data_IF_009727128089
#
_entry.id   IF_009727128089
#
_cell.length_a   1.000
_cell.length_b   1.000
_cell.length_c   1.000
_cell.angle_alpha   90.00
_cell.angle_beta   90.00
_cell.angle_gamma   90.00
#
_symmetry.space_group_name_H-M   'P 1'
#
loop_
_entity.id
_entity.type
_entity.pdbx_description
1 polymer ?
#
# COMPACT_ATOMS: atom_id res chain seq x y z
N UNK A 1 -21.24 4.32 19.51
CA UNK A 1 -21.90 3.54 19.03
C UNK A 1 -21.99 4.14 17.82
N UNK A 2 -21.66 3.67 16.57
CA UNK A 2 -22.37 3.94 15.10
C UNK A 2 -21.27 3.48 14.26
N UNK A 3 -20.41 2.49 14.57
CA UNK A 3 -19.87 1.64 13.17
C UNK A 3 -20.75 1.80 12.06
N UNK A 4 -20.93 2.53 11.04
CA UNK A 4 -21.67 2.21 10.14
C UNK A 4 -21.02 1.02 9.78
N UNK A 5 -21.58 -0.51 9.63
CA UNK A 5 -21.55 -1.78 8.51
C UNK A 5 -21.65 -1.04 7.14
N UNK A 6 -20.94 -1.39 6.62
CA UNK A 6 -20.95 -1.09 5.09
C UNK A 6 -21.25 -2.10 4.57
N UNK A 7 -22.94 -2.74 4.52
CA UNK A 7 -23.25 -4.08 4.00
C UNK A 7 -22.60 -3.40 2.16
N UNK A 8 -22.09 -4.40 2.01
CA UNK A 8 -21.24 -4.54 0.63
C UNK A 8 -22.39 -4.75 -0.25
N UNK A 9 -23.20 -3.43 -0.79
CA UNK A 9 -24.32 -3.72 -2.22
C UNK A 9 -23.73 -4.90 -3.16
N UNK A 10 -24.57 -6.09 -2.61
CA UNK A 10 -24.84 -6.74 -4.02
C UNK A 10 -25.54 -6.02 -5.00
N UNK A 11 -25.06 -5.57 -5.49
CA UNK A 11 -25.23 -5.12 -7.08
C UNK A 11 -25.76 -5.76 -7.73
N UNK A 12 -27.08 -6.14 -8.02
CA UNK A 12 -27.66 -7.07 -9.22
C UNK A 12 -27.95 -5.70 -9.92
N UNK A 13 -26.79 -5.60 -10.82
CA UNK A 13 -26.87 -4.59 -11.80
C UNK A 13 -27.12 -6.00 -13.17
N UNK A 14 -28.48 -5.71 -13.28
CA UNK A 14 -29.04 -6.56 -14.24
C UNK A 14 -28.50 -5.92 -15.78
N UNK A 15 -27.62 -6.39 -16.59
CA UNK A 15 -27.10 -6.21 -17.77
C UNK A 15 -26.82 -7.49 -18.45
N UNK A 16 -28.21 -7.82 -18.68
CA UNK A 16 -28.46 -9.10 -19.57
C UNK A 16 -27.66 -9.63 -21.04
N UNK A 17 -26.80 -10.20 -20.28
CA UNK A 17 -25.78 -11.15 -21.65
C UNK A 17 -25.58 -12.18 -20.56
N UNK A 18 -26.22 -13.44 -21.06
CA UNK A 18 -25.66 -14.59 -20.53
C UNK A 18 -24.45 -14.93 -20.41
N UNK A 19 -23.41 -14.72 -19.62
CA UNK A 19 -21.70 -14.50 -19.88
C UNK A 19 -21.86 -16.27 -19.08
N UNK A 20 -22.00 -17.24 -19.94
CA UNK A 20 -21.54 -18.59 -19.54
C UNK A 20 -20.26 -18.85 -18.27
N UNK A 21 -20.69 -18.52 -16.95
CA UNK A 21 -19.77 -19.05 -16.02
C UNK A 21 -20.30 -19.27 -14.79
N UNK A 22 -19.17 -19.33 -13.76
CA UNK A 22 -19.75 -19.20 -12.44
C UNK A 22 -19.47 -18.22 -11.90
N UNK A 23 -20.98 -17.11 -11.47
CA UNK A 23 -20.94 -16.39 -10.84
C UNK A 23 -20.04 -16.47 -9.43
N UNK A 24 -20.32 -17.64 -8.91
CA UNK A 24 -19.43 -17.67 -7.65
C UNK A 24 -18.00 -17.30 -7.39
N UNK A 25 -17.49 -17.70 -8.42
CA UNK A 25 -16.14 -17.63 -8.55
C UNK A 25 -15.44 -16.21 -8.99
N UNK A 26 -16.18 -15.69 -9.60
CA UNK A 26 -16.15 -14.11 -10.12
C UNK A 26 -15.99 -13.02 -9.45
N UNK A 27 -15.07 -12.05 -8.91
CA UNK A 27 -15.19 -11.11 -8.37
C UNK A 27 -14.59 -9.41 -9.08
N UNK A 28 -15.77 -8.65 -8.39
CA UNK A 28 -15.64 -7.28 -8.99
C UNK A 28 -16.29 -7.48 -10.12
N UNK A 29 -16.67 -6.12 -10.87
CA UNK A 29 -16.94 -6.20 -12.32
C UNK A 29 -16.01 -5.74 -13.08
N UNK A 30 -15.97 -6.20 -14.10
CA UNK A 30 -15.32 -5.96 -15.23
C UNK A 30 -15.05 -4.11 -16.12
N UNK A 31 -16.02 -3.50 -15.53
CA UNK A 31 -16.55 -1.98 -15.90
C UNK A 31 -14.71 -1.12 -16.15
N UNK A 32 -14.02 -0.93 -15.19
CA UNK A 32 -12.63 -0.26 -14.46
C UNK A 32 -11.79 -1.36 -14.83
N UNK A 33 -11.89 -2.41 -15.04
CA UNK A 33 -10.66 -3.72 -15.30
C UNK A 33 -9.67 -3.40 -16.52
N UNK A 34 -8.07 -3.53 -16.42
CA UNK A 34 -7.45 -3.43 -17.09
C UNK A 34 -7.79 -4.50 -18.16
N UNK A 35 -7.73 -3.97 -19.14
CA UNK A 35 -8.05 -4.71 -20.63
C UNK A 35 -7.02 -5.67 -20.63
N UNK A 36 -7.04 -6.97 -20.90
CA UNK A 36 -6.06 -7.81 -21.62
C UNK A 36 -5.30 -8.63 -20.42
N UNK A 37 -5.97 -8.18 -19.25
CA UNK A 37 -5.31 -8.32 -18.12
C UNK A 37 -6.02 -9.23 -16.90
N UNK A 38 -5.84 -10.62 -16.56
CA UNK A 38 -7.13 -10.83 -15.57
C UNK A 38 -6.29 -11.70 -14.38
N UNK A 39 -6.73 -11.37 -12.96
CA UNK A 39 -6.38 -12.55 -12.23
C UNK A 39 -6.96 -13.58 -11.54
N UNK A 40 -5.85 -14.60 -11.37
CA UNK A 40 -6.95 -16.24 -11.42
C UNK A 40 -5.95 -16.62 -10.40
N UNK A 41 -7.06 -17.13 -9.25
CA UNK A 41 -6.44 -18.00 -8.38
C UNK A 41 -6.74 -19.56 -8.25
N UNK A 42 -5.81 -20.81 -8.62
CA UNK A 42 -5.84 -21.66 -8.22
C UNK A 42 -5.98 -22.32 -6.97
N UNK A 43 -6.32 -23.96 -7.35
CA UNK A 43 -7.19 -24.86 -6.02
C UNK A 43 -5.93 -25.13 -5.80
N UNK A 44 -5.92 -25.76 -4.93
CA UNK A 44 -4.94 -25.50 -4.06
C UNK A 44 -3.99 -27.34 -4.61
N UNK A 45 -4.88 -28.31 -5.35
CA UNK A 45 -4.23 -29.18 -5.86
C UNK A 45 -3.18 -28.90 -7.34
N UNK A 46 -4.26 -27.89 -7.76
CA UNK A 46 -3.58 -27.36 -9.00
C UNK A 46 -2.37 -27.09 -8.73
N UNK A 47 -2.11 -25.49 -7.88
CA UNK A 47 -1.55 -24.45 -7.76
C UNK A 47 0.51 -25.69 -8.02
N UNK A 48 0.63 -26.73 -7.35
CA UNK A 48 1.43 -27.81 -7.25
C UNK A 48 2.09 -27.68 -8.75
N UNK A 49 1.56 -27.90 -9.86
CA UNK A 49 1.64 -27.94 -11.17
C UNK A 49 2.11 -27.43 -11.70
N UNK A 50 1.41 -25.67 -11.83
CA UNK A 50 1.49 -24.52 -12.25
C UNK A 50 3.06 -24.27 -11.51
N UNK A 51 3.49 -24.23 -10.28
CA UNK A 51 4.59 -23.62 -9.51
C UNK A 51 6.00 -24.59 -10.03
N UNK A 52 5.61 -26.10 -10.07
CA UNK A 52 6.52 -26.37 -10.92
C UNK A 52 7.35 -26.20 -12.17
N UNK A 53 6.66 -25.23 -12.95
CA UNK A 53 7.02 -24.85 -14.36
C UNK A 53 7.68 -23.20 -14.27
N UNK A 54 7.46 -22.58 -13.14
CA UNK A 54 7.90 -21.32 -12.46
C UNK A 54 9.29 -21.53 -11.97
N UNK A 55 10.17 -20.65 -12.27
CA UNK A 55 11.67 -21.05 -11.19
C UNK A 55 12.17 -19.51 -11.28
N UNK A 56 12.80 -19.24 -10.39
CA UNK A 56 13.72 -18.15 -9.62
C UNK A 56 14.73 -16.74 -10.99
N UNK A 57 14.78 -17.62 -11.80
CA UNK A 57 15.09 -17.03 -13.26
C UNK A 57 13.82 -16.73 -14.56
N UNK A 58 13.10 -17.45 -14.41
CA UNK A 58 11.99 -17.30 -15.54
C UNK A 58 10.37 -17.35 -14.71
N UNK A 59 9.97 -16.68 -13.97
CA UNK A 59 7.94 -16.66 -13.32
C UNK A 59 7.74 -15.99 -14.77
N UNK A 60 7.71 -15.73 -15.83
CA UNK A 60 6.85 -15.64 -16.42
C UNK A 60 6.81 -16.93 -17.36
N UNK A 61 5.25 -18.14 -17.39
CA UNK A 61 5.91 -19.03 -18.05
C UNK A 61 4.63 -18.97 -19.16
N UNK A 62 4.66 -19.31 -20.31
CA UNK A 62 3.22 -19.17 -21.67
C UNK A 62 2.74 -20.39 -21.45
N UNK A 63 2.47 -21.26 -20.13
CA UNK A 63 1.41 -22.20 -20.10
C UNK A 63 1.17 -22.80 -18.77
N UNK A 64 0.04 -23.26 -18.23
CA UNK A 64 0.58 -23.94 -16.56
C UNK A 64 0.52 -25.08 -16.50
N UNK A 65 0.79 -25.69 -17.80
CA UNK A 65 0.66 -27.38 -17.57
C UNK A 65 -0.85 -28.15 -16.82
N UNK A 66 -1.75 -26.70 -17.08
CA UNK A 66 -3.06 -28.01 -16.33
C UNK A 66 -3.89 -27.88 -17.93
N UNK A 67 -4.76 -29.26 -18.60
CA UNK A 67 -4.91 -29.35 -19.99
C UNK A 67 -5.97 -28.57 -19.91
N UNK A 68 -7.05 -28.24 -19.46
CA UNK A 68 -8.47 -27.71 -19.35
C UNK A 68 -7.98 -25.93 -19.65
N UNK A 69 -7.30 -25.80 -18.81
CA UNK A 69 -6.60 -24.30 -18.56
C UNK A 69 -6.25 -23.94 -20.03
N UNK A 70 -5.04 -24.70 -20.06
CA UNK A 70 -4.20 -24.15 -21.32
C UNK A 70 -4.84 -24.25 -22.43
N UNK A 71 -5.88 -25.13 -23.05
CA UNK A 71 -6.60 -25.21 -23.61
C UNK A 71 -7.63 -24.14 -23.87
N UNK A 72 -8.08 -22.93 -23.03
CA UNK A 72 -8.77 -21.94 -22.83
C UNK A 72 -7.62 -20.99 -23.56
N UNK A 73 -6.31 -20.95 -22.63
CA UNK A 73 -5.36 -20.15 -23.04
C UNK A 73 -4.61 -19.97 -24.64
N UNK A 74 -4.86 -21.09 -25.68
CA UNK A 74 -4.77 -21.73 -26.61
C UNK A 74 -5.53 -21.00 -27.42
N UNK A 75 -7.27 -20.92 -27.09
CA UNK A 75 -8.70 -20.16 -27.15
C UNK A 75 -8.67 -18.77 -27.76
N UNK A 76 -7.96 -18.52 -26.37
CA UNK A 76 -7.66 -16.91 -26.27
C UNK A 76 -6.51 -16.38 -26.77
N UNK A 77 -5.52 -16.80 -27.39
CA UNK A 77 -4.14 -16.31 -27.52
C UNK A 77 -3.50 -16.02 -26.20
N UNK A 78 -3.90 -16.49 -25.32
CA UNK A 78 -3.00 -16.11 -24.14
C UNK A 78 -1.27 -15.53 -24.42
N UNK A 79 -1.01 -14.63 -23.60
CA UNK A 79 0.33 -14.16 -24.10
C UNK A 79 1.53 -15.03 -23.25
N UNK A 80 1.04 -14.95 -21.69
CA UNK A 80 1.84 -15.20 -20.61
C UNK A 80 1.02 -15.52 -19.00
N UNK A 81 1.59 -16.40 -18.24
CA UNK A 81 0.76 -16.54 -17.01
C UNK A 81 2.12 -15.97 -16.34
N UNK A 82 1.70 -15.40 -14.75
CA UNK A 82 3.08 -15.31 -13.84
C UNK A 82 2.45 -15.13 -12.84
N UNK A 83 3.23 -15.52 -11.45
CA UNK A 83 2.83 -15.38 -9.96
C UNK A 83 2.14 -13.81 -9.99
N UNK A 84 1.40 -13.30 -9.39
CA UNK A 84 1.27 -12.45 -8.75
C UNK A 84 1.88 -11.98 -7.47
N UNK A 85 2.57 -12.96 -6.79
CA UNK A 85 3.17 -12.44 -5.44
C UNK A 85 4.62 -13.35 -5.56
N UNK A 86 6.02 -12.14 -5.12
CA UNK A 86 6.59 -12.66 -4.94
C UNK A 86 6.92 -13.81 -3.74
N UNK A 87 7.07 -14.94 -3.37
CA UNK A 87 7.31 -14.89 -1.69
C UNK A 87 8.65 -15.11 -1.51
N UNK A 88 8.92 -14.45 -0.38
CA UNK A 88 10.20 -14.28 0.73
C UNK A 88 10.49 -16.02 1.09
N UNK A 89 11.23 -16.70 0.86
CA UNK A 89 11.90 -17.77 1.34
C UNK A 89 11.36 -17.90 3.27
N UNK A 90 11.32 -16.70 3.75
CA UNK A 90 11.65 -16.51 5.28
C UNK A 90 10.03 -16.82 6.11
N UNK A 91 8.79 -16.42 4.83
CA UNK A 91 7.84 -16.18 5.04
C UNK A 91 6.46 -16.63 3.74
N UNK A 92 7.13 -17.76 3.48
CA UNK A 92 6.52 -18.79 2.11
C UNK A 92 5.73 -19.72 2.87
N UNK A 93 5.55 -20.11 4.03
CA UNK A 93 5.05 -20.85 4.72
C UNK A 93 3.83 -20.35 5.30
N UNK A 94 3.88 -19.08 5.72
CA UNK A 94 2.65 -17.98 5.86
C UNK A 94 1.78 -17.28 4.75
N UNK A 95 2.33 -17.26 3.90
CA UNK A 95 2.13 -17.19 2.25
C UNK A 95 1.15 -18.42 1.73
N UNK A 96 1.60 -19.21 2.06
CA UNK A 96 1.18 -20.30 1.66
C UNK A 96 -0.35 -20.98 2.49
N UNK A 97 -0.03 -20.85 4.12
CA UNK A 97 -0.94 -21.40 4.69
C UNK A 97 -2.26 -20.16 4.40
N UNK A 98 -1.87 -18.68 4.14
CA UNK A 98 -3.10 -17.77 3.33
C UNK A 98 -3.49 -17.71 1.59
N UNK A 99 -2.93 -18.77 0.96
CA UNK A 99 -3.15 -19.30 -0.19
C UNK A 99 -2.84 -17.72 -1.44
N UNK A 100 -1.48 -17.11 -0.68
CA UNK A 100 -1.29 -15.69 -1.85
C UNK A 100 0.12 -16.72 -3.04
N UNK A 101 0.46 -17.87 -2.90
CA UNK A 101 1.03 -18.54 -3.45
C UNK A 101 0.13 -19.24 -5.11
N UNK A 102 -1.28 -18.99 -4.75
CA UNK A 102 -1.97 -19.65 -5.62
C UNK A 102 -2.62 -18.51 -6.49
N UNK A 103 -2.18 -17.49 -6.70
CA UNK A 103 -2.59 -16.26 -7.29
C UNK A 103 -1.48 -16.21 -8.50
N UNK A 104 -2.01 -16.14 -9.60
CA UNK A 104 -1.13 -15.31 -11.01
C UNK A 104 -2.43 -14.70 -12.07
N UNK A 105 -1.63 -13.61 -12.41
CA UNK A 105 -1.72 -13.34 -13.56
C UNK A 105 -1.55 -13.52 -14.78
N UNK A 106 -2.60 -13.50 -16.06
CA UNK A 106 -2.91 -13.91 -17.01
C UNK A 106 -2.97 -12.74 -17.96
N UNK A 107 -1.78 -12.53 -19.18
CA UNK A 107 -1.95 -11.57 -19.74
C UNK A 107 -2.18 -12.34 -21.39
N UNK A 108 -3.20 -11.52 -22.00
CA UNK A 108 -3.75 -11.57 -23.40
C UNK A 108 -4.04 -10.67 -24.17
N UNK A 109 -4.71 -11.22 -25.35
CA UNK A 109 -4.67 -9.53 -26.66
C UNK A 109 -5.79 -8.71 -25.98
N UNK A 110 -6.02 -7.42 -25.87
CA UNK A 110 -6.83 -6.62 -25.75
C UNK A 110 -8.29 -6.87 -26.18
N UNK A 111 -8.07 -7.27 -26.94
CA UNK A 111 -9.50 -7.43 -28.41
C UNK A 111 -10.52 -8.51 -27.91
N UNK A 112 -10.15 -9.20 -26.95
CA UNK A 112 -10.99 -10.28 -26.12
C UNK A 112 -11.69 -9.76 -25.07
N UNK A 113 -12.58 -10.03 -24.78
CA UNK A 113 -13.80 -9.77 -23.34
C UNK A 113 -13.48 -10.86 -22.88
N UNK A 114 -13.03 -9.56 -21.89
CA UNK A 114 -12.59 -10.00 -20.10
C UNK A 114 -14.08 -10.79 -19.46
N UNK A 115 -14.82 -10.23 -19.79
CA UNK A 115 -16.05 -10.85 -19.20
C UNK A 115 -16.01 -12.64 -19.81
N UNK A 116 -15.90 -13.04 -21.51
CA UNK A 116 -16.23 -13.93 -21.77
C UNK A 116 -14.84 -14.95 -21.21
N UNK A 117 -13.63 -14.55 -21.05
CA UNK A 117 -12.40 -15.05 -20.62
C UNK A 117 -12.57 -15.23 -19.15
N UNK A 118 -13.44 -14.17 -18.26
CA UNK A 118 -13.76 -14.79 -16.54
C UNK A 118 -14.50 -15.86 -16.55
N UNK A 119 -15.42 -15.85 -17.49
CA UNK A 119 -16.76 -16.82 -17.62
C UNK A 119 -16.29 -18.20 -17.78
N UNK A 120 -15.04 -18.26 -18.80
CA UNK A 120 -14.65 -19.66 -19.09
C UNK A 120 -13.47 -20.08 -17.95
N UNK A 121 -12.95 -19.10 -17.46
CA UNK A 121 -11.83 -19.77 -16.48
C UNK A 121 -12.73 -19.93 -14.78
N UNK A 122 -13.63 -19.39 -14.74
CA UNK A 122 -14.63 -19.99 -13.57
C UNK A 122 -15.33 -21.23 -13.71
N UNK A 123 -15.49 -21.91 -14.95
CA UNK A 123 -15.85 -23.04 -14.98
C UNK A 123 -14.89 -24.43 -14.21
N UNK A 124 -13.69 -23.76 -14.54
CA UNK A 124 -12.57 -24.81 -14.31
C UNK A 124 -12.65 -25.64 -13.32
N UNK A 125 -12.43 -26.44 -12.80
CA UNK A 125 -11.83 -27.27 -11.16
C UNK A 125 -10.61 -26.80 -10.83
N UNK A 126 -10.09 -26.38 -11.61
CA UNK A 126 -8.58 -26.01 -11.22
C UNK A 126 -8.31 -24.66 -10.61
N UNK A 127 -9.39 -23.66 -10.85
CA UNK A 127 -9.55 -22.64 -10.82
C UNK A 127 -11.09 -22.46 -9.21
N UNK A 128 -10.08 -21.67 -8.59
CA UNK A 128 -11.00 -21.64 -7.35
C UNK A 128 -11.40 -19.71 -7.12
N UNK A 129 -11.35 -18.42 -7.68
CA UNK A 129 -11.41 -17.73 -8.38
C UNK A 129 -10.86 -17.28 -9.17
N UNK A 130 -11.44 -15.87 -10.00
CA UNK A 130 -11.26 -15.30 -11.06
C UNK A 130 -11.38 -14.08 -10.64
N UNK A 131 -10.40 -12.85 -10.51
CA UNK A 131 -10.83 -11.50 -10.34
C UNK A 131 -10.14 -10.84 -11.49
N UNK A 132 -11.35 -9.47 -11.63
CA UNK A 132 -10.75 -8.20 -12.46
C UNK A 132 -9.72 -7.81 -11.97
N UNK A 133 -8.49 -7.56 -12.92
CA UNK A 133 -7.59 -6.26 -12.41
C UNK A 133 -7.64 -5.10 -12.09
N UNK A 134 -8.53 -4.54 -11.45
CA UNK A 134 -9.16 -3.00 -11.47
C UNK A 134 -8.06 -1.74 -11.36
N UNK A 135 -7.37 -1.07 -11.58
CA UNK A 135 -6.31 -0.26 -11.22
C UNK A 135 -6.67 0.63 -10.14
N UNK A 136 -5.53 -0.10 -9.13
CA UNK A 136 -5.61 1.22 -8.19
C UNK A 136 -5.31 2.38 -8.78
N UNK A 137 -6.22 3.65 -8.47
CA UNK A 137 -6.60 4.80 -8.61
C UNK A 137 -6.37 5.40 -7.31
N UNK A 138 -5.11 6.36 -7.83
CA UNK A 138 -4.90 7.51 -6.00
C UNK A 138 -5.63 8.08 -6.39
N UNK A 139 -6.26 8.72 -4.62
CA UNK A 139 -7.86 9.23 -4.57
C UNK A 139 -7.41 10.74 -4.92
N UNK A 140 -5.82 10.99 -4.06
CA UNK A 140 -5.51 12.21 -3.95
C UNK A 140 -4.29 12.41 -5.28
N UNK A 141 -4.58 13.17 -6.12
CA UNK A 141 -3.79 13.55 -7.10
C UNK A 141 -2.86 15.16 -7.04
N UNK A 142 -3.08 15.59 -5.46
CA UNK A 142 -2.44 16.53 -4.97
C UNK A 142 -0.84 16.72 -5.42
N UNK A 143 -0.04 17.73 -5.72
CA UNK A 143 1.46 17.89 -5.94
C UNK A 143 1.50 18.65 -4.23
N UNK A 144 2.68 18.30 -3.80
CA UNK A 144 3.35 18.91 -2.55
C UNK A 144 3.53 20.11 -3.64
N UNK A 145 3.18 21.34 -2.68
CA UNK A 145 3.47 22.56 -3.07
C UNK A 145 4.68 22.84 -1.73
N UNK A 146 5.57 23.46 -2.28
CA UNK A 146 6.71 24.55 -1.59
C UNK A 146 5.89 25.53 -0.74
N UNK A 147 6.31 25.57 0.45
CA UNK A 147 5.47 26.24 1.54
C UNK A 147 6.40 27.42 1.48
N UNK A 148 6.67 28.89 1.04
CA UNK A 148 6.85 29.95 0.94
C UNK A 148 6.60 31.14 2.11
N UNK A 149 5.58 30.80 2.98
CA UNK A 149 4.95 31.77 4.16
C UNK A 149 5.54 31.76 4.63
N UNK A 150 5.82 32.61 6.07
CA UNK A 150 6.52 32.72 7.31
C UNK A 150 5.25 31.80 8.25
N UNK A 151 5.82 31.20 8.71
CA UNK A 151 5.16 30.17 9.90
C UNK A 151 4.43 30.86 11.13
N UNK A 152 3.37 31.13 11.30
CA UNK A 152 2.80 31.47 12.26
C UNK A 152 3.26 31.00 13.56
N UNK A 153 3.66 32.46 14.02
CA UNK A 153 3.85 32.45 15.98
C UNK A 153 3.20 31.14 16.51
N UNK A 154 3.93 30.56 17.06
CA UNK A 154 3.16 29.24 18.04
C UNK A 154 1.84 30.41 18.95
N UNK A 155 0.85 29.21 18.52
CA UNK A 155 -0.68 29.30 19.34
C UNK A 155 -0.49 28.93 21.15
N UNK A 156 -0.10 30.35 21.53
CA UNK A 156 -0.20 29.69 23.08
C UNK A 156 -2.13 29.50 23.59
N UNK A 157 -3.03 29.33 22.48
CA UNK A 157 -4.54 28.51 22.92
C UNK A 157 -3.97 27.38 23.37
N UNK A 158 -3.05 26.36 22.68
CA UNK A 158 -2.47 24.96 22.87
C UNK A 158 -1.69 25.00 23.63
N UNK A 159 -2.62 24.05 24.65
CA UNK A 159 -1.86 23.79 26.12
C UNK A 159 -0.89 22.40 26.00
N UNK A 160 -0.39 22.22 24.43
CA UNK A 160 0.69 21.46 24.37
C UNK A 160 2.21 21.95 24.84
N UNK A 161 2.80 21.08 24.91
CA UNK A 161 3.65 21.13 25.77
C UNK A 161 5.42 21.64 24.63
N UNK A 162 5.00 21.50 23.47
CA UNK A 162 5.09 21.52 22.20
C UNK A 162 5.49 22.99 21.55
N UNK A 163 6.51 23.37 20.75
CA UNK A 163 6.85 24.18 20.30
C UNK A 163 6.73 24.18 19.01
N UNK A 164 5.87 23.18 18.17
CA UNK A 164 6.17 23.50 16.43
C UNK A 164 4.86 24.66 15.94
N UNK A 165 5.01 25.22 15.26
CA UNK A 165 4.70 26.66 14.49
C UNK A 165 3.02 25.91 14.12
N UNK A 166 2.58 25.10 13.66
CA UNK A 166 1.34 24.79 12.80
C UNK A 166 0.91 23.81 13.77
N UNK A 167 1.37 23.14 15.20
CA UNK A 167 0.01 22.61 16.12
C UNK A 167 -0.58 22.99 16.07
N UNK A 168 -1.09 24.19 16.46
CA UNK A 168 -2.63 24.55 16.39
C UNK A 168 -3.69 24.31 15.29
N UNK A 169 -2.89 24.63 14.22
CA UNK A 169 -3.78 23.70 12.76
C UNK A 169 -3.99 22.64 12.56
N UNK A 170 -3.66 21.27 13.35
CA UNK A 170 -3.89 19.94 13.64
C UNK A 170 -4.74 19.65 14.02
N UNK A 171 -6.33 20.23 14.47
CA UNK A 171 -7.14 20.55 14.40
C UNK A 171 -7.98 18.98 15.08
N UNK A 172 -7.78 18.19 14.67
CA UNK A 172 -7.58 16.58 15.04
C UNK A 172 -7.04 15.94 16.31
N UNK A 173 -6.48 16.68 16.30
CA UNK A 173 -5.12 16.12 17.54
C UNK A 173 -6.46 16.85 18.91
N UNK A 174 -6.35 18.52 18.66
CA UNK A 174 -7.27 18.39 20.35
C UNK A 174 -8.71 19.76 19.39
N UNK A 175 -9.67 19.09 19.30
CA UNK A 175 -10.45 19.94 18.57
C UNK A 175 -11.40 21.37 19.63
N UNK A 176 -10.72 22.78 19.30
CA UNK A 176 -11.85 23.59 20.28
C UNK A 176 -12.72 23.61 19.73
N UNK A 177 -13.14 23.17 18.24
CA UNK A 177 -14.74 23.75 17.60
C UNK A 177 -13.99 24.85 17.17
N UNK A 178 -12.79 25.36 16.94
CA UNK A 178 -12.26 26.82 16.14
C UNK A 178 -12.75 26.64 14.59
N UNK A 179 -14.07 27.58 13.81
CA UNK A 179 -14.12 27.19 12.67
C UNK A 179 -13.60 27.73 11.77
N UNK A 180 -12.26 28.46 11.84
CA UNK A 180 -11.38 29.41 10.83
C UNK A 180 -10.42 28.13 10.29
N UNK A 181 -10.90 26.91 11.40
CA UNK A 181 -9.68 25.68 10.60
C UNK A 181 -10.38 24.70 9.72
N UNK A 182 -11.94 24.42 9.67
CA UNK A 182 -12.41 23.47 8.86
C UNK A 182 -14.54 23.76 9.07
N UNK A 183 -14.95 23.38 8.04
CA UNK A 183 -16.37 23.29 8.63
C UNK A 183 -16.98 21.90 8.07
N UNK A 184 -17.96 21.71 8.41
CA UNK A 184 -18.28 21.91 10.08
C UNK A 184 -17.59 21.61 10.74
N UNK A 185 -17.51 22.25 12.12
CA UNK A 185 -16.57 21.68 12.94
C UNK A 185 -17.89 21.38 14.22
N UNK A 186 -16.91 20.51 15.52
CA UNK A 186 -17.92 20.21 16.82
C UNK A 186 -16.56 20.25 17.51
N UNK A 187 -16.48 20.75 19.11
CA UNK A 187 -15.44 21.05 19.62
C UNK A 187 -15.71 19.51 20.56
N UNK A 188 -14.37 18.82 20.96
CA UNK A 188 -14.21 17.50 21.20
C UNK A 188 -14.13 16.48 20.38
N UNK A 189 -15.00 16.41 18.94
CA UNK A 189 -14.46 15.63 17.88
C UNK A 189 -13.11 15.49 17.03
N UNK A 190 -12.29 14.84 17.90
CA UNK A 190 -11.03 15.08 17.90
C UNK A 190 -10.49 13.47 18.42
N UNK A 191 -9.06 12.84 18.11
CA UNK A 191 -7.90 11.86 18.63
C UNK A 191 -7.79 12.08 20.27
N UNK A 192 -7.92 13.46 20.33
CA UNK A 192 -7.60 13.47 22.14
C UNK A 192 -6.06 12.96 22.12
N UNK A 193 -5.13 13.39 21.29
CA UNK A 193 -3.66 13.38 21.12
C UNK A 193 -3.03 13.87 22.63
N UNK A 194 -3.48 15.34 22.27
CA UNK A 194 -3.01 16.05 24.03
C UNK A 194 -2.79 14.99 25.27
N UNK A 195 -4.02 14.48 25.34
CA UNK A 195 -4.04 13.54 26.67
C UNK A 195 -2.92 11.85 26.39
N UNK A 196 -2.76 11.74 25.11
CA UNK A 196 -2.42 10.24 24.73
C UNK A 196 -0.67 10.95 25.13
N UNK A 197 0.04 12.19 24.77
CA UNK A 197 1.33 12.31 24.64
C UNK A 197 1.66 12.47 26.41
N UNK A 198 0.66 12.72 27.62
CA UNK A 198 0.79 12.55 28.50
C UNK A 198 1.75 11.34 29.10
N UNK A 199 1.47 10.46 27.96
CA UNK A 199 1.88 8.89 28.54
C UNK A 199 2.69 8.23 27.96
N UNK A 200 2.50 8.91 26.41
CA UNK A 200 3.78 8.52 25.51
C UNK A 200 3.72 9.51 24.20
N UNK A 201 4.86 9.65 23.83
CA UNK A 201 4.69 10.59 22.49
C UNK A 201 5.62 9.70 21.43
N UNK A 202 6.10 8.97 21.63
CA UNK A 202 7.05 7.60 20.95
C UNK A 202 7.37 6.90 21.43
N UNK A 203 8.47 5.91 20.57
CA UNK A 203 9.93 4.92 21.03
C UNK A 203 10.45 4.72 19.69
N UNK A 204 11.86 4.77 19.90
CA UNK A 204 12.59 4.68 18.71
C UNK A 204 12.87 3.75 18.26
N UNK A 205 12.74 2.46 19.44
CA UNK A 205 12.42 0.90 19.12
C UNK A 205 11.56 0.16 17.80
N UNK A 206 10.13 1.08 17.96
CA UNK A 206 9.18 1.32 17.43
C UNK A 206 9.44 1.89 15.53
N UNK A 207 9.28 0.93 14.56
CA UNK A 207 9.21 0.98 13.26
C UNK A 207 8.00 1.31 12.94
N UNK A 208 7.58 2.17 12.12
CA UNK A 208 6.46 2.40 11.22
C UNK A 208 6.67 2.08 9.74
N UNK A 209 6.64 1.24 8.76
CA UNK A 209 6.49 1.26 7.66
C UNK A 209 5.49 1.62 7.07
N UNK A 210 5.88 2.98 5.81
CA UNK A 210 4.69 3.35 4.78
C UNK A 210 4.70 3.34 4.12
N UNK A 211 3.95 2.30 3.51
CA UNK A 211 3.68 1.40 2.22
C UNK A 211 2.88 2.75 1.02
N UNK A 212 3.41 3.32 0.87
CA UNK A 212 2.87 4.57 -0.01
C UNK A 212 3.90 4.68 -1.50
N UNK A 213 3.78 6.00 -2.17
CA UNK A 213 4.82 5.72 -3.19
C UNK A 213 5.76 6.63 -3.18
N UNK A 214 6.41 6.58 -1.72
CA UNK A 214 7.94 7.17 -1.61
C UNK A 214 7.36 8.54 -0.45
N UNK A 215 8.43 8.57 0.05
CA UNK A 215 8.71 9.64 1.19
C UNK A 215 10.21 10.18 1.06
N UNK A 216 10.00 12.10 1.14
CA UNK A 216 10.88 12.78 1.00
C UNK A 216 11.66 12.31 2.26
N UNK A 217 12.41 11.12 2.45
CA UNK A 217 13.53 11.27 3.85
C UNK A 217 14.56 12.07 4.44
N UNK A 218 14.88 13.09 3.51
CA UNK A 218 15.66 14.51 3.76
C UNK A 218 14.41 15.85 4.36
N UNK A 219 12.98 15.32 4.27
CA UNK A 219 12.79 16.79 5.01
C UNK A 219 12.99 16.87 6.20
N UNK A 220 12.89 18.45 6.46
CA UNK A 220 13.84 18.76 7.57
C UNK A 220 12.81 18.48 9.18
N UNK A 221 11.43 18.26 8.73
CA UNK A 221 10.46 18.11 10.20
C UNK A 221 10.31 16.32 10.26
N UNK A 222 11.03 15.35 9.28
CA UNK A 222 11.12 14.14 9.34
C UNK A 222 12.81 13.30 9.42
N UNK A 223 13.36 14.13 8.81
CA UNK A 223 14.55 13.53 8.59
C UNK A 223 15.43 12.62 10.18
N UNK A 224 15.23 12.81 11.50
CA UNK A 224 15.90 12.78 12.49
C UNK A 224 14.99 11.37 13.03
N UNK A 225 13.92 11.11 12.38
CA UNK A 225 13.00 10.29 12.88
C UNK A 225 12.72 9.30 11.80
N UNK A 226 13.37 9.42 10.96
CA UNK A 226 13.43 8.25 9.48
C UNK A 226 14.68 6.69 10.22
N UNK A 227 13.86 5.55 9.92
CA UNK A 227 14.19 4.51 10.40
C UNK A 227 16.13 4.42 9.28
N UNK A 228 16.80 4.01 9.46
CA UNK A 228 17.89 3.77 8.46
C UNK A 228 18.66 2.21 9.02
N UNK A 229 18.84 1.97 7.50
CA UNK A 229 19.58 0.16 7.24
C UNK A 229 21.36 0.81 7.72
N UNK A 230 21.91 0.72 8.71
CA UNK A 230 23.09 0.98 8.95
C UNK A 230 23.97 0.15 8.03
N UNK A 231 23.86 -1.02 7.83
CA UNK A 231 24.31 -1.83 7.23
C UNK A 231 24.59 -1.45 5.65
N UNK A 232 23.27 -0.94 5.15
CA UNK A 232 23.52 -0.67 4.16
C UNK A 232 23.88 0.92 3.49
N UNK A 233 24.20 1.69 4.76
CA UNK A 233 24.39 3.40 5.04
C UNK A 233 26.24 3.31 4.89
N UNK A 234 26.57 2.38 5.65
CA UNK A 234 28.03 2.12 6.04
C UNK A 234 28.54 1.33 4.77
N UNK A 235 27.97 0.88 4.16
CA UNK A 235 28.17 -0.62 3.05
C UNK A 235 28.57 -0.65 1.86
N UNK A 236 28.90 -0.56 0.55
CA UNK A 236 29.28 -0.48 -0.73
C UNK A 236 28.18 -0.61 -1.76
N UNK A 237 28.01 0.86 -2.49
CA UNK A 237 27.10 1.29 -3.08
C UNK A 237 26.92 -0.12 -4.51
N UNK A 238 25.60 -0.30 -4.46
CA UNK A 238 25.12 -1.69 -5.37
C UNK A 238 25.53 -3.05 -4.82
N UNK A 239 25.64 -2.76 -3.31
CA UNK A 239 25.55 -4.38 -2.89
C UNK A 239 24.78 -4.00 -2.29
N UNK A 240 24.19 -5.62 -1.56
CA UNK A 240 23.31 -6.03 -0.60
C UNK A 240 24.44 -6.68 0.45
N UNK A 241 24.27 -5.79 1.56
CA UNK A 241 25.59 -5.55 2.33
C UNK A 241 25.08 -6.23 4.02
N UNK A 242 23.71 -6.59 3.75
CA UNK A 242 22.78 -7.06 5.17
C UNK A 242 22.37 -8.92 4.63
N UNK A 243 22.45 -8.80 3.25
CA UNK A 243 22.04 -10.06 3.03
C UNK A 243 20.35 -10.04 3.04
N UNK A 244 19.44 -8.70 2.98
CA UNK A 244 18.24 -8.92 3.04
C UNK A 244 17.42 -8.91 1.86
N UNK A 245 18.12 -9.13 0.16
CA UNK A 245 17.51 -9.26 -0.78
C UNK A 245 17.14 -7.91 -1.30
N UNK A 246 17.99 -6.67 -0.85
CA UNK A 246 16.98 -5.44 -1.58
C UNK A 246 19.12 -4.37 -1.29
N UNK A 247 19.21 -4.15 -2.28
CA UNK A 247 20.62 -3.50 -2.46
C UNK A 247 20.13 -1.67 -2.32
N UNK A 248 21.17 -1.36 -1.16
CA UNK A 248 21.11 0.05 -0.78
C UNK A 248 20.15 1.00 -0.48
N UNK A 249 18.63 -0.47 0.21
CA UNK A 249 17.97 0.11 0.97
C UNK A 249 17.47 1.25 2.45
N UNK A 250 18.80 2.07 2.18
CA UNK A 250 18.97 2.48 3.84
C UNK A 250 17.64 2.91 4.24
N UNK A 251 16.90 3.96 3.45
CA UNK A 251 15.81 4.05 4.13
C UNK A 251 14.29 3.31 3.91
N UNK A 252 14.57 2.57 2.98
CA UNK A 252 13.39 1.37 2.56
C UNK A 252 13.44 1.74 0.98
N UNK A 253 12.57 0.52 0.53
CA UNK A 253 12.36 0.30 -1.12
C UNK A 253 11.59 0.89 -1.83
N UNK A 254 11.84 0.81 -3.12
CA UNK A 254 10.71 0.85 -4.10
C UNK A 254 10.43 -0.36 -4.82
N UNK A 255 9.41 -0.94 -4.31
CA UNK A 255 9.29 -2.39 -5.22
C UNK A 255 8.35 -2.63 -6.40
N UNK A 256 7.83 -1.50 -7.04
CA UNK A 256 7.05 -0.77 -8.20
C UNK A 256 8.33 -1.21 -9.34
N UNK A 257 9.57 -0.77 -8.98
CA UNK A 257 10.81 -0.12 -9.89
C UNK A 257 12.16 -1.43 -9.76
N UNK A 258 12.03 -1.81 -8.49
CA UNK A 258 12.88 -2.31 -7.77
C UNK A 258 14.57 -1.92 -7.72
N UNK A 259 13.91 -1.09 -6.79
CA UNK A 259 15.12 0.15 -6.77
C UNK A 259 15.35 0.61 -5.33
N UNK A 260 16.31 0.96 -4.89
CA UNK A 260 16.49 1.95 -3.47
C UNK A 260 16.09 3.50 -3.55
N UNK A 261 15.38 3.60 -4.70
CA UNK A 261 14.81 5.22 -4.88
C UNK A 261 13.42 5.66 -4.16
N UNK A 262 13.58 5.96 -3.29
CA UNK A 262 12.20 5.93 -2.26
C UNK A 262 11.95 7.76 -2.67
N UNK A 263 12.73 8.83 -2.77
CA UNK A 263 12.30 9.93 -2.77
C UNK A 263 11.29 10.80 -3.69
N UNK A 264 10.07 11.02 -3.74
CA UNK A 264 9.05 11.24 -5.13
C UNK A 264 8.93 12.96 -4.08
N UNK A 265 8.46 13.69 -5.23
CA UNK A 265 8.11 14.94 -5.33
C UNK A 265 6.81 14.96 -4.76
N UNK A 266 6.07 13.59 -4.69
CA UNK A 266 4.57 13.52 -4.31
C UNK A 266 4.78 13.23 -3.19
N UNK A 267 3.34 14.33 -2.38
CA UNK A 267 3.54 14.77 -0.83
C UNK A 267 2.70 13.68 -0.27
N UNK A 268 2.23 12.64 -0.55
CA UNK A 268 1.52 12.07 -0.46
C UNK A 268 1.82 10.91 1.23
N UNK A 269 2.69 10.36 0.49
CA UNK A 269 3.82 9.49 1.55
C UNK A 269 4.57 10.26 2.17
N UNK A 270 4.24 11.13 2.28
CA UNK A 270 5.38 12.67 3.08
C UNK A 270 4.47 12.96 4.00
N UNK A 271 3.23 13.22 3.71
CA UNK A 271 2.22 13.78 4.20
C UNK A 271 1.53 12.54 5.58
N UNK A 272 1.63 11.55 4.92
CA UNK A 272 1.42 10.20 5.78
C UNK A 272 2.72 9.81 6.76
N UNK A 273 3.76 10.19 6.67
CA UNK A 273 4.83 9.76 7.60
C UNK A 273 5.02 10.63 8.50
N UNK A 274 4.76 12.52 7.75
CA UNK A 274 4.35 13.11 8.84
C UNK A 274 3.73 13.28 9.79
N UNK A 275 2.51 12.63 9.49
CA UNK A 275 1.35 12.52 10.56
C UNK A 275 1.29 11.40 11.32
N UNK A 276 2.37 10.40 10.99
CA UNK A 276 2.92 9.37 12.10
C UNK A 276 4.23 10.17 12.98
N UNK A 277 5.33 10.76 11.95
CA UNK A 277 6.56 10.73 13.04
C UNK A 277 7.15 12.20 12.63
N UNK A 278 6.33 12.87 12.09
CA UNK A 278 7.31 14.59 12.23
C UNK A 278 7.63 14.92 13.40
N UNK A 279 9.18 15.37 13.27
CA UNK A 279 9.54 15.51 14.94
C UNK A 279 9.31 16.47 15.68
N UNK A 280 8.43 16.26 17.00
CA UNK A 280 7.76 17.14 18.20
C UNK A 280 8.86 18.00 18.37
N UNK A 281 8.06 18.64 18.91
CA UNK A 281 9.40 20.25 19.90
C UNK A 281 10.56 20.30 19.34
N UNK A 282 10.29 20.39 17.76
CA UNK A 282 11.79 20.83 17.16
C UNK A 282 11.28 22.33 16.36
N UNK A 283 10.54 23.15 16.54
CA UNK A 283 10.74 24.44 16.32
C UNK A 283 10.21 24.78 14.76
N UNK A 284 9.68 23.57 14.16
CA UNK A 284 9.37 23.10 12.47
C UNK A 284 8.35 22.79 12.14
N UNK A 285 7.39 23.32 11.26
CA UNK A 285 5.98 22.48 10.89
C UNK A 285 5.35 22.04 11.68
N UNK A 286 5.07 20.41 12.15
CA UNK A 286 4.19 19.93 11.91
C UNK A 286 4.68 19.25 13.14
N UNK A 287 3.21 18.91 14.37
CA UNK A 287 3.64 17.58 15.05
C UNK A 287 3.14 16.26 14.55
N UNK A 288 4.06 15.31 14.85
CA UNK A 288 3.70 13.35 14.51
C UNK A 288 2.93 12.93 15.60
N UNK A 289 1.87 12.07 15.15
CA UNK A 289 1.25 11.30 16.50
C UNK A 289 2.12 10.90 17.43
N UNK A 290 3.27 9.88 16.94
CA UNK A 290 4.56 9.38 18.02
C UNK A 290 6.00 10.40 17.60
N UNK A 291 6.19 11.94 17.05
CA UNK A 291 6.98 12.06 16.83
C UNK A 291 8.16 12.42 17.88
N UNK A 292 7.63 11.70 19.46
CA UNK A 292 9.16 11.77 20.31
C UNK A 292 8.59 13.24 21.05
N UNK A 293 9.41 13.63 21.84
CA UNK A 293 9.43 14.95 22.57
C UNK A 293 10.67 15.88 22.36
N UNK A 294 11.06 15.78 21.09
CA UNK A 294 12.10 16.81 20.70
C UNK A 294 13.65 15.97 21.23
N UNK A 295 13.50 14.63 22.22
CA UNK A 295 14.73 14.16 22.44
C UNK A 295 15.28 12.93 21.60
N UNK A 296 15.04 13.04 20.74
CA UNK A 296 15.21 12.02 19.49
C UNK A 296 14.71 10.46 19.81
N UNK A 297 13.51 11.04 20.63
CA UNK A 297 12.47 9.38 20.90
C UNK A 297 11.16 9.12 20.23
N UNK A 298 11.28 9.82 19.43
CA UNK A 298 9.64 9.50 18.47
C UNK A 298 9.94 8.12 17.47
N UNK A 299 9.10 7.47 16.88
CA UNK A 299 9.11 6.18 16.50
C UNK A 299 10.03 6.60 14.99
N UNK A 300 10.53 5.60 14.59
CA UNK A 300 10.93 5.28 13.31
C UNK A 300 10.15 5.10 12.04
N UNK A 301 10.37 5.94 11.15
CA UNK A 301 9.50 5.81 9.52
C UNK A 301 10.05 5.25 8.24
N UNK A 302 10.08 4.05 7.99
CA UNK A 302 10.65 3.35 6.92
C UNK A 302 9.64 3.22 5.90
#
# INVERSE_FOLDING_TARGET
SGCAENAIDEGTGDDGGNIGGNPKKIVYSAREANEGTLLVKFSEEAVAKVAARVTRSERVISRSGLVEFDAIMDEIDALSIEPVFVLDPRFEQDARRVGLDRWYQLKFASSVSLEQVAGKFSLLGDVSLVEYDIPVLRIDKGKAVSYDGVDPTPDTRASSSFNDPRLSKQWHYNNTGDMSLTQPIKAGCDVNLFAAWELCAGDPSVIVAVVDEGVAFDHEDLAANMWVNEAELNGQTGVDDDGNGYKDDIYGYNFASNTSKIRTDDGHGTHVAGTVAAVNNNGIGVCGVAGGTGNNDGVRIM
#
